data_IF_574570521220
#
_entry.id   IF_574570521220
#
_cell.length_a   1.000
_cell.length_b   1.000
_cell.length_c   1.000
_cell.angle_alpha   90.00
_cell.angle_beta   90.00
_cell.angle_gamma   90.00
#
_symmetry.space_group_name_H-M   'P 1'
#
loop_
_entity.id
_entity.type
_entity.pdbx_description
1 polymer ?
#
# COMPACT_ATOMS: atom_id res chain seq x y z
N UNK A 1 2.35 -4.84 -32.79
CA UNK A 1 1.03 -5.78 -32.71
C UNK A 1 0.34 -6.51 -31.20
N UNK A 2 1.51 -6.54 -30.24
CA UNK A 2 1.71 -7.32 -28.89
C UNK A 2 0.87 -6.43 -27.41
N UNK A 3 0.64 -5.21 -28.00
CA UNK A 3 0.07 -3.93 -27.03
C UNK A 3 -1.09 -4.04 -25.97
N UNK A 4 -2.07 -5.08 -26.88
CA UNK A 4 -3.66 -5.12 -25.67
C UNK A 4 -3.51 -5.94 -25.40
N UNK A 5 -2.53 -6.94 -25.93
CA UNK A 5 -2.80 -8.47 -24.89
C UNK A 5 -1.63 -8.72 -23.81
N UNK A 6 -0.55 -7.62 -23.60
CA UNK A 6 -0.18 -7.91 -22.27
C UNK A 6 -0.77 -6.79 -21.29
N UNK A 7 -1.58 -5.80 -21.81
CA UNK A 7 -2.55 -4.92 -20.73
C UNK A 7 -3.93 -5.95 -20.67
N UNK A 8 -3.95 -6.54 -21.27
CA UNK A 8 -5.09 -8.00 -20.95
C UNK A 8 -4.86 -8.74 -20.20
N UNK A 9 -3.42 -9.29 -19.92
CA UNK A 9 -2.56 -10.37 -18.87
C UNK A 9 -2.64 -9.53 -17.84
N UNK A 10 -2.24 -8.18 -17.50
CA UNK A 10 -1.76 -7.41 -16.54
C UNK A 10 -3.37 -7.57 -16.08
N UNK A 11 -4.36 -6.84 -16.72
CA UNK A 11 -5.74 -6.86 -16.03
C UNK A 11 -6.07 -8.28 -15.37
N UNK A 12 -6.24 -9.14 -16.30
CA UNK A 12 -6.37 -10.60 -15.19
C UNK A 12 -5.35 -11.52 -14.35
N UNK A 13 -4.56 -10.65 -14.23
CA UNK A 13 -3.26 -10.80 -12.71
C UNK A 13 -2.70 -12.14 -13.28
N UNK A 14 -2.64 -12.19 -14.47
CA UNK A 14 -1.42 -13.48 -15.24
C UNK A 14 -0.15 -13.01 -15.21
N UNK A 15 -0.21 -11.79 -15.79
CA UNK A 15 1.20 -11.04 -15.97
C UNK A 15 1.16 -9.74 -14.76
N UNK A 16 2.37 -10.42 -13.75
CA UNK A 16 2.83 -9.59 -12.36
C UNK A 16 4.24 -8.82 -13.10
N UNK A 17 4.18 -7.25 -13.44
CA UNK A 17 5.04 -6.75 -14.21
C UNK A 17 6.42 -6.72 -12.85
N UNK A 18 7.41 -6.78 -12.85
CA UNK A 18 8.31 -7.10 -11.83
C UNK A 18 8.88 -5.66 -12.28
N UNK A 19 10.30 -4.73 -11.37
CA UNK A 19 10.78 -3.58 -10.87
C UNK A 19 11.58 -3.39 -12.64
N UNK A 20 12.18 -4.66 -13.10
CA UNK A 20 12.76 -5.06 -14.34
C UNK A 20 11.98 -4.68 -15.34
N UNK A 21 10.78 -4.98 -15.40
CA UNK A 21 10.04 -4.93 -16.20
C UNK A 21 9.67 -3.24 -16.47
N UNK A 22 9.13 -2.97 -15.15
CA UNK A 22 8.56 -1.34 -14.95
C UNK A 22 10.23 -0.45 -15.27
N UNK A 23 11.01 -1.12 -15.35
CA UNK A 23 12.33 -0.05 -15.99
C UNK A 23 12.47 -0.21 -16.96
N UNK A 24 12.53 -0.98 -17.58
CA UNK A 24 12.13 -1.25 -19.51
C UNK A 24 11.38 -0.78 -19.86
N UNK A 25 9.92 -0.29 -19.81
CA UNK A 25 9.02 0.39 -20.20
C UNK A 25 9.45 1.82 -19.86
N UNK A 26 9.64 2.04 -18.49
CA UNK A 26 10.29 3.92 -17.99
C UNK A 26 11.34 4.18 -19.16
N UNK A 27 12.46 3.51 -19.57
CA UNK A 27 13.39 3.22 -20.75
C UNK A 27 12.55 3.29 -22.12
N UNK A 28 11.85 2.74 -22.49
CA UNK A 28 11.29 2.93 -23.67
C UNK A 28 9.75 3.57 -24.04
N UNK A 29 9.80 4.55 -22.60
CA UNK A 29 8.78 5.68 -22.51
C UNK A 29 7.50 5.00 -22.85
N UNK A 30 6.92 3.89 -22.23
CA UNK A 30 5.69 2.80 -22.59
C UNK A 30 4.86 3.39 -21.77
N UNK A 31 4.66 5.01 -21.85
CA UNK A 31 3.36 5.25 -20.95
C UNK A 31 2.02 4.80 -20.35
N UNK A 32 1.95 4.40 -22.16
CA UNK A 32 0.40 3.69 -21.69
C UNK A 32 0.62 2.38 -20.99
N UNK A 33 1.56 1.68 -20.73
CA UNK A 33 1.03 0.28 -19.69
C UNK A 33 1.50 0.83 -18.40
N UNK A 34 2.30 1.90 -17.91
CA UNK A 34 2.51 2.56 -16.89
C UNK A 34 1.74 2.91 -16.50
N UNK A 35 0.41 3.62 -16.64
CA UNK A 35 -0.62 3.91 -16.41
C UNK A 35 -1.63 3.11 -16.19
N UNK A 36 -2.13 2.22 -17.33
CA UNK A 36 -2.60 0.87 -17.06
C UNK A 36 -1.93 -0.01 -15.47
N UNK A 37 -0.68 -0.11 -15.22
CA UNK A 37 -0.16 -0.66 -14.00
C UNK A 37 -0.56 0.08 -12.92
N UNK A 38 -0.76 1.41 -13.13
CA UNK A 38 -0.82 2.47 -12.08
C UNK A 38 -2.68 1.78 -11.08
N UNK A 39 -3.09 1.85 -12.54
CA UNK A 39 -4.70 1.57 -11.77
C UNK A 39 -4.81 -0.12 -11.86
N UNK A 40 -4.07 -0.56 -12.39
CA UNK A 40 -4.60 -2.25 -11.93
C UNK A 40 -3.52 -3.25 -12.05
N UNK A 41 -2.01 -2.49 -11.46
CA UNK A 41 -0.99 -2.95 -11.08
C UNK A 41 -1.52 -4.16 -9.32
N UNK A 42 -0.85 -4.37 -9.02
CA UNK A 42 -0.25 -5.12 -7.28
C UNK A 42 0.13 -3.65 -6.75
N UNK A 43 -0.25 -4.14 -5.21
CA UNK A 43 0.44 -2.63 -4.75
C UNK A 43 1.65 -2.67 -4.63
N UNK A 44 2.61 -3.35 -4.84
CA UNK A 44 4.12 -3.56 -4.77
C UNK A 44 4.38 -2.87 -6.42
N UNK A 45 3.66 -2.80 -7.35
CA UNK A 45 4.03 -2.49 -9.04
C UNK A 45 3.57 -0.79 -9.00
N UNK A 46 1.88 -0.58 -8.32
CA UNK A 46 1.36 0.69 -8.61
C UNK A 46 2.84 1.77 -8.30
N UNK A 47 3.28 2.21 -6.82
CA UNK A 47 3.94 3.03 -6.46
C UNK A 47 5.27 2.83 -7.71
N UNK A 48 5.52 1.74 -7.87
CA UNK A 48 7.22 1.56 -8.91
C UNK A 48 6.58 2.40 -10.16
N UNK A 49 4.80 2.31 -10.74
CA UNK A 49 4.43 2.79 -12.04
C UNK A 49 4.48 4.58 -11.86
N UNK A 50 3.81 4.91 -10.67
CA UNK A 50 3.89 6.21 -10.61
C UNK A 50 5.27 7.30 -10.98
N UNK A 51 6.39 6.17 -9.84
CA UNK A 51 7.62 7.34 -9.73
C UNK A 51 8.22 7.13 -11.08
N UNK A 52 7.90 6.14 -12.02
CA UNK A 52 8.51 5.83 -13.53
C UNK A 52 7.48 7.19 -14.08
N UNK A 53 6.17 7.61 -14.13
CA UNK A 53 6.27 8.36 -14.90
C UNK A 53 6.61 9.32 -14.52
N UNK A 54 6.68 9.83 -13.07
CA UNK A 54 7.07 11.28 -12.70
C UNK A 54 8.38 11.28 -13.44
N UNK A 55 9.50 10.18 -13.04
CA UNK A 55 10.40 10.10 -13.61
C UNK A 55 10.90 10.51 -15.30
N UNK A 56 10.01 9.78 -16.40
CA UNK A 56 9.51 10.11 -17.85
C UNK A 56 9.23 11.57 -17.37
N UNK A 57 8.75 12.07 -16.78
CA UNK A 57 8.54 13.82 -16.84
C UNK A 57 6.81 13.60 -17.93
N UNK A 58 6.17 12.69 -17.72
CA UNK A 58 4.77 12.74 -18.50
C UNK A 58 3.57 13.54 -18.01
N UNK A 59 3.31 14.91 -18.14
CA UNK A 59 2.05 15.22 -17.56
C UNK A 59 1.35 14.78 -18.00
N UNK A 60 0.51 14.38 -19.26
CA UNK A 60 -0.24 14.04 -18.99
C UNK A 60 -0.70 12.88 -18.45
N UNK A 61 -0.18 12.19 -17.46
CA UNK A 61 -0.29 11.33 -16.90
C UNK A 61 -1.05 11.95 -15.30
N UNK A 62 -0.70 12.93 -15.08
CA UNK A 62 -1.08 13.99 -13.67
C UNK A 62 -2.43 13.25 -13.60
N UNK A 63 -3.98 13.35 -14.39
CA UNK A 63 -5.13 12.95 -14.41
C UNK A 63 -5.45 11.30 -13.60
N UNK A 64 -4.30 10.46 -14.04
CA UNK A 64 -4.01 9.25 -13.32
C UNK A 64 -3.81 9.20 -11.94
N UNK A 65 -2.48 10.04 -11.85
CA UNK A 65 -2.05 10.27 -10.45
C UNK A 65 -3.00 10.66 -9.23
N UNK A 66 -3.55 11.93 -9.62
CA UNK A 66 -4.38 12.74 -8.79
C UNK A 66 -5.58 11.33 -8.52
N UNK A 67 -6.17 10.22 -9.63
CA UNK A 67 -7.08 9.54 -8.56
C UNK A 67 -6.67 8.56 -7.84
N UNK A 68 -4.65 8.35 -8.50
CA UNK A 68 -4.02 7.20 -7.33
C UNK A 68 -3.62 7.63 -5.90
N UNK A 69 -3.90 9.47 -5.91
CA UNK A 69 -3.86 9.69 -4.19
C UNK A 69 -4.59 9.20 -3.46
N UNK A 70 -6.00 9.02 -3.90
CA UNK A 70 -7.16 8.34 -3.23
C UNK A 70 -6.99 6.69 -3.09
N UNK A 71 -6.13 6.51 -2.93
CA UNK A 71 -5.96 4.82 -3.21
C UNK A 71 -5.55 4.37 -1.90
N UNK A 72 -6.52 3.19 -1.50
CA UNK A 72 -6.26 3.04 0.18
C UNK A 72 -4.69 2.24 0.37
N UNK A 73 -3.94 2.10 -0.49
CA UNK A 73 -2.82 1.64 0.20
C UNK A 73 -1.65 2.83 -0.10
N UNK A 74 -1.09 3.23 1.40
CA UNK A 74 -0.76 4.53 1.64
C UNK A 74 0.54 4.60 1.04
N UNK A 75 1.49 3.26 0.16
CA UNK A 75 2.72 3.68 -0.71
C UNK A 75 1.72 3.89 -1.93
N UNK A 76 1.20 3.72 -2.66
CA UNK A 76 0.59 4.12 -3.61
C UNK A 76 0.06 5.60 -3.81
N UNK A 77 -0.83 5.83 -2.53
CA UNK A 77 -0.91 7.48 -2.40
C UNK A 77 -0.15 8.34 -2.01
N UNK A 78 1.39 7.90 -1.43
CA UNK A 78 2.41 8.66 -1.41
C UNK A 78 3.23 8.79 -2.44
N UNK A 79 3.54 7.60 -3.23
CA UNK A 79 4.19 7.53 -4.58
C UNK A 79 3.70 8.67 -5.68
N UNK A 80 2.21 8.34 -5.44
CA UNK A 80 1.61 9.52 -6.55
C UNK A 80 1.62 10.99 -5.72
N UNK A 81 1.79 11.26 -4.89
CA UNK A 81 1.90 12.75 -4.64
C UNK A 81 3.15 13.24 -4.81
N UNK A 82 4.37 12.06 -4.49
CA UNK A 82 5.46 13.10 -4.94
C UNK A 82 6.07 12.81 -6.52
N UNK A 83 5.39 11.88 -7.12
CA UNK A 83 5.00 12.22 -8.56
C UNK A 83 4.61 13.41 -9.21
N UNK A 84 3.14 13.43 -8.56
CA UNK A 84 2.93 15.15 -8.56
C UNK A 84 2.91 16.01 -8.36
N UNK A 85 3.79 16.22 -7.37
CA UNK A 85 4.95 17.26 -7.02
C UNK A 85 6.11 17.70 -7.83
N UNK A 86 6.79 16.23 -8.27
CA UNK A 86 7.57 16.62 -9.59
C UNK A 86 7.19 17.00 -10.61
N UNK A 87 5.86 16.30 -11.16
CA UNK A 87 5.69 17.15 -12.59
C UNK A 87 5.16 18.12 -13.22
N UNK A 88 4.35 18.67 -11.74
CA UNK A 88 3.37 19.61 -12.04
C UNK A 88 3.54 20.98 -10.67
N UNK A 89 4.01 22.21 -11.34
CA UNK A 89 4.23 23.10 -10.18
C UNK A 89 3.05 24.36 -10.28
N UNK A 90 2.11 23.64 -10.77
CA UNK A 90 0.61 24.75 -10.71
C UNK A 90 0.24 24.67 -9.33
N UNK A 91 -0.39 25.83 -9.09
CA UNK A 91 -0.97 25.59 -7.89
C UNK A 91 -2.41 25.41 -7.47
N UNK A 92 -2.46 25.00 -8.23
CA UNK A 92 -3.70 23.99 -7.89
C UNK A 92 -3.80 22.45 -7.27
N UNK A 93 -2.43 21.64 -8.27
CA UNK A 93 -2.28 20.61 -7.68
C UNK A 93 -1.08 20.72 -6.39
N UNK A 94 -0.21 21.37 -6.61
CA UNK A 94 0.32 22.05 -5.20
C UNK A 94 -0.84 22.35 -3.98
N UNK A 95 -1.92 22.41 -4.31
CA UNK A 95 -2.62 22.83 -2.90
C UNK A 95 -3.30 21.76 -2.59
N UNK A 96 -3.40 20.78 -3.62
CA UNK A 96 -3.86 19.13 -3.39
C UNK A 96 -3.06 18.47 -2.84
N UNK A 97 -2.11 18.56 -3.15
CA UNK A 97 -0.79 17.97 -2.21
C UNK A 97 -0.51 18.09 -1.29
N UNK A 98 -0.38 19.44 -0.89
CA UNK A 98 -0.17 19.72 0.79
C UNK A 98 -1.52 19.55 1.63
N UNK A 99 -2.45 20.17 0.89
CA UNK A 99 -3.89 19.34 2.05
C UNK A 99 -3.96 18.29 1.90
N UNK A 100 -3.35 17.29 1.20
CA UNK A 100 -3.64 16.01 1.55
C UNK A 100 -2.31 15.25 2.51
N UNK A 101 -1.08 15.87 2.14
CA UNK A 101 -0.26 15.82 3.31
C UNK A 101 -0.28 16.48 4.62
N UNK A 102 -0.60 17.46 4.80
CA UNK A 102 -1.31 18.03 5.91
C UNK A 102 -2.07 17.25 6.69
N UNK A 103 -3.66 16.62 6.27
CA UNK A 103 -3.93 15.63 6.36
C UNK A 103 -3.46 14.51 7.32
N UNK A 104 -2.87 13.80 6.46
CA UNK A 104 -1.76 12.44 6.96
C UNK A 104 -1.12 13.18 7.71
N UNK A 105 -0.52 14.20 8.17
CA UNK A 105 0.01 14.34 9.22
C UNK A 105 -0.56 14.65 10.59
N UNK A 106 -1.77 15.28 10.53
CA UNK A 106 -2.64 15.27 11.43
C UNK A 106 -3.28 13.91 11.95
N UNK A 107 -3.27 12.97 11.13
CA UNK A 107 -3.80 11.37 11.35
C UNK A 107 -2.85 10.71 12.24
N UNK A 108 -1.33 10.83 11.63
CA UNK A 108 -0.38 9.63 12.16
C UNK A 108 0.22 10.50 13.86
N UNK A 109 -0.13 12.23 13.67
CA UNK A 109 -0.23 12.88 14.58
C UNK A 109 -1.00 12.40 16.17
N UNK A 110 -2.28 12.79 15.55
CA UNK A 110 -3.49 11.73 16.69
C UNK A 110 -2.95 10.22 16.81
N UNK A 111 -2.73 9.37 16.02
CA UNK A 111 -2.19 8.01 16.41
C UNK A 111 -1.57 8.05 17.05
N UNK A 112 -0.15 9.01 17.39
CA UNK A 112 0.97 8.97 17.90
C UNK A 112 0.66 9.35 19.56
N UNK A 113 -0.50 10.75 19.35
CA UNK A 113 -0.68 11.16 20.84
C UNK A 113 -2.09 10.52 21.20
N UNK A 114 -2.57 9.52 20.56
CA UNK A 114 -3.52 8.64 21.11
C UNK A 114 -3.03 7.76 22.35
N UNK A 115 -3.13 7.86 23.64
CA UNK A 115 -2.81 7.01 24.61
C UNK A 115 -2.61 6.04 24.45
N UNK A 116 -1.66 4.81 24.25
CA UNK A 116 -1.47 3.57 23.82
C UNK A 116 -2.51 2.65 25.03
N UNK A 117 -3.99 3.14 24.48
CA UNK A 117 -4.70 1.75 25.16
C UNK A 117 -4.16 0.79 26.32
N UNK A 118 -3.80 1.03 27.23
CA UNK A 118 -3.06 0.46 28.06
C UNK A 118 -3.59 -1.53 27.70
N UNK A 119 -3.22 -1.95 27.27
CA UNK A 119 -3.30 -3.27 26.82
C UNK A 119 -3.96 -4.03 27.97
N UNK A 120 -5.41 -3.71 28.30
CA UNK A 120 -6.08 -3.93 29.23
C UNK A 120 -5.33 -4.89 30.30
N UNK A 121 -5.62 -4.86 31.54
CA UNK A 121 -4.70 -5.97 32.20
C UNK A 121 -5.73 -7.22 32.18
N UNK A 122 -7.22 -7.34 31.35
CA UNK A 122 -7.90 -7.91 31.12
C UNK A 122 -7.52 -8.74 30.25
N UNK A 123 -6.77 -8.61 28.70
CA UNK A 123 -6.32 -9.39 28.22
C UNK A 123 -4.72 -10.64 28.64
N UNK A 124 -3.99 -10.09 30.06
CA UNK A 124 -2.97 -10.61 30.41
C UNK A 124 -3.40 -11.68 31.27
N UNK A 125 -5.05 -11.23 32.28
CA UNK A 125 -5.52 -12.19 33.07
C UNK A 125 -6.33 -13.04 32.24
N UNK A 126 -6.88 -12.74 31.17
CA UNK A 126 -7.37 -13.71 30.02
C UNK A 126 -6.55 -15.06 29.89
N UNK A 127 -5.34 -14.55 29.66
CA UNK A 127 -4.09 -15.86 29.13
C UNK A 127 -3.53 -16.23 30.15
N UNK A 128 -3.48 -15.77 31.49
CA UNK A 128 -3.45 -16.32 32.83
C UNK A 128 -4.03 -17.41 33.22
N UNK A 129 -5.92 -17.45 32.79
CA UNK A 129 -6.57 -18.02 33.45
C UNK A 129 -6.69 -19.42 32.82
N UNK A 130 -6.67 -19.40 31.55
CA UNK A 130 -6.48 -19.91 29.88
C UNK A 130 -5.39 -20.74 30.93
N UNK A 131 -4.06 -20.38 31.00
CA UNK A 131 -3.08 -21.12 30.72
C UNK A 131 -2.80 -21.94 32.02
N UNK A 132 -3.60 -21.29 33.21
CA UNK A 132 -4.06 -22.37 34.83
C UNK A 132 -5.18 -23.31 34.05
N UNK A 133 -6.25 -23.07 33.38
CA UNK A 133 -7.29 -24.02 33.25
C UNK A 133 -6.84 -25.17 32.58
N UNK A 134 -5.83 -24.42 31.40
CA UNK A 134 -5.04 -25.96 30.61
C UNK A 134 -4.58 -26.54 31.85
N UNK A 135 -3.59 -26.33 32.56
CA UNK A 135 -2.27 -26.63 33.18
C UNK A 135 -2.98 -27.72 34.44
N UNK A 136 -3.94 -27.27 34.95
CA UNK A 136 -5.53 -28.02 35.77
C UNK A 136 -5.37 -29.28 35.26
N UNK A 137 -6.10 -29.11 33.62
CA UNK A 137 -6.88 -30.32 33.14
C UNK A 137 -5.65 -31.32 32.71
N UNK A 138 -4.64 -31.08 32.27
CA UNK A 138 -3.40 -31.37 31.81
C UNK A 138 -2.67 -32.43 33.28
N UNK A 139 -2.75 -31.94 34.50
CA UNK A 139 -2.49 -32.26 35.95
C UNK A 139 -3.49 -33.39 36.21
N UNK A 140 -5.13 -33.40 36.04
CA UNK A 140 -5.69 -34.05 35.95
C UNK A 140 -5.77 -35.51 35.09
N UNK A 141 -5.19 -35.10 33.82
CA UNK A 141 -5.45 -36.25 32.75
C UNK A 141 -3.77 -36.77 33.03
N UNK A 142 -2.64 -36.69 33.99
CA UNK A 142 -1.41 -37.41 34.28
C UNK A 142 -1.94 -38.13 35.69
N UNK A 143 -2.55 -37.94 36.25
CA UNK A 143 -3.19 -38.37 37.41
C UNK A 143 -4.79 -39.61 37.36
N UNK A 144 -4.83 -40.11 35.66
CA UNK A 144 -5.64 -41.31 35.21
C UNK A 144 -4.60 -42.36 35.43
N UNK A 145 -5.14 -43.67 35.09
CA UNK A 145 -4.10 -44.66 35.31
C UNK A 145 -3.98 -45.27 33.71
N UNK A 146 -2.87 -44.76 33.20
CA UNK A 146 -3.05 -45.65 31.63
C UNK A 146 -3.40 -46.59 31.73
N UNK A 147 -4.27 -46.85 31.06
CA UNK A 147 -5.11 -48.40 30.40
C UNK A 147 -4.66 -49.14 29.06
#
# INVERSE_FOLDING_TARGET
MLRPLTLLLIKFKWLKPNLNTINRWKYNHDVEKLRFVLQNGSYKTRPLAANALAEINDRSSIPFLLVAIHDNIHHVSIAALNALELLDDENETTRIVTRKRFHWAKLLNEKMNKPSKEKTKTNIYRWERTSKKNFEMVKERLKRPIR
#
